data_IF_994044004177
#
_entry.id   IF_994044004177
#
_cell.length_a   1.000
_cell.length_b   1.000
_cell.length_c   1.000
_cell.angle_alpha   90.00
_cell.angle_beta   90.00
_cell.angle_gamma   90.00
#
_symmetry.space_group_name_H-M   'P 1'
#
loop_
_entity.id
_entity.type
_entity.pdbx_description
1 polymer ?
#
# COMPACT_ATOMS: atom_id res chain seq x y z
N UNK A 1 29.71 -30.93 -46.77
CA UNK A 1 31.08 -30.47 -46.50
C UNK A 1 31.38 -31.91 -45.56
N UNK A 2 32.21 -32.76 -45.81
CA UNK A 2 34.14 -33.09 -45.91
C UNK A 2 34.25 -33.26 -44.33
N UNK A 3 35.16 -34.34 -43.87
CA UNK A 3 35.83 -35.57 -44.83
C UNK A 3 36.82 -35.92 -43.10
N UNK A 4 37.28 -37.50 -43.51
CA UNK A 4 38.18 -37.73 -43.06
C UNK A 4 38.71 -38.86 -41.72
N UNK A 5 39.53 -39.47 -41.40
CA UNK A 5 40.46 -40.17 -41.13
C UNK A 5 39.74 -40.53 -39.56
N UNK A 6 40.02 -42.23 -39.58
CA UNK A 6 41.24 -42.93 -39.45
C UNK A 6 42.64 -42.58 -38.22
N UNK A 7 43.11 -42.94 -37.29
CA UNK A 7 43.40 -44.30 -36.61
C UNK A 7 43.98 -44.67 -35.95
N UNK A 8 44.62 -45.43 -35.48
CA UNK A 8 45.58 -45.47 -34.16
C UNK A 8 45.66 -45.33 -32.93
N UNK A 9 46.35 -45.41 -31.70
CA UNK A 9 47.44 -46.42 -31.28
C UNK A 9 46.76 -46.83 -29.97
N UNK A 10 46.96 -47.96 -29.64
CA UNK A 10 47.02 -49.13 -28.93
C UNK A 10 48.21 -49.08 -28.01
N UNK A 11 48.49 -48.85 -27.29
CA UNK A 11 49.65 -49.63 -25.94
C UNK A 11 49.63 -49.79 -24.76
N UNK A 12 48.73 -50.45 -24.63
CA UNK A 12 49.37 -51.20 -22.81
C UNK A 12 50.33 -51.87 -23.13
N UNK A 13 50.70 -52.48 -20.85
CA UNK A 13 52.22 -53.56 -21.34
C UNK A 13 52.94 -52.60 -20.37
N UNK A 14 53.27 -52.80 -19.10
CA UNK A 14 53.00 -53.90 -18.32
C UNK A 14 53.22 -53.75 -17.00
N UNK A 15 52.59 -54.54 -16.27
CA UNK A 15 53.46 -55.10 -14.71
C UNK A 15 52.64 -54.40 -13.46
N UNK A 16 51.79 -54.99 -12.40
CA UNK A 16 52.00 -56.37 -11.63
C UNK A 16 50.87 -56.68 -11.19
N UNK A 17 50.42 -57.65 -10.88
CA UNK A 17 49.87 -58.49 -10.58
C UNK A 17 49.52 -58.34 -8.64
N UNK A 18 48.22 -58.18 -8.45
CA UNK A 18 47.74 -58.53 -6.88
C UNK A 18 46.24 -59.06 -6.84
N UNK A 19 46.17 -60.12 -6.73
CA UNK A 19 45.22 -61.35 -6.06
C UNK A 19 43.85 -60.96 -5.37
N UNK A 20 42.53 -61.33 -5.98
CA UNK A 20 41.60 -61.79 -5.24
C UNK A 20 40.21 -61.65 -6.60
N UNK A 21 39.69 -62.59 -6.48
CA UNK A 21 37.97 -62.66 -7.39
C UNK A 21 37.49 -61.56 -7.28
N UNK A 22 37.37 -60.60 -7.46
CA UNK A 22 36.49 -59.58 -7.63
C UNK A 22 36.69 -58.97 -8.83
N UNK A 23 37.84 -59.32 -9.86
CA UNK A 23 38.23 -58.07 -11.30
C UNK A 23 37.33 -58.43 -12.21
N UNK A 24 36.35 -59.42 -12.40
CA UNK A 24 35.48 -59.84 -13.37
C UNK A 24 34.35 -59.04 -13.28
N UNK A 25 33.79 -58.25 -12.34
CA UNK A 25 32.63 -57.61 -11.81
C UNK A 25 33.00 -56.15 -12.16
N UNK A 26 34.56 -55.44 -12.07
CA UNK A 26 34.95 -54.30 -12.37
C UNK A 26 35.54 -54.37 -13.74
N UNK A 27 35.87 -55.38 -14.29
CA UNK A 27 36.24 -55.48 -15.85
C UNK A 27 35.38 -55.49 -16.51
N UNK A 28 34.04 -55.68 -16.32
CA UNK A 28 32.34 -56.02 -16.95
C UNK A 28 32.16 -54.57 -17.03
N UNK A 29 32.19 -54.09 -16.11
CA UNK A 29 31.62 -52.84 -15.42
C UNK A 29 32.26 -51.52 -16.72
N UNK A 30 33.34 -52.20 -16.82
CA UNK A 30 35.06 -50.71 -17.45
C UNK A 30 34.22 -50.90 -18.98
N UNK A 31 34.22 -52.49 -19.15
CA UNK A 31 33.61 -53.14 -20.68
C UNK A 31 32.42 -52.64 -20.84
N UNK A 32 31.39 -52.93 -20.10
CA UNK A 32 30.15 -52.03 -20.76
C UNK A 32 29.82 -50.24 -20.34
N UNK A 33 31.19 -49.73 -19.53
CA UNK A 33 30.95 -48.38 -20.13
C UNK A 33 31.75 -47.60 -20.99
N UNK A 34 32.72 -48.66 -21.67
CA UNK A 34 33.92 -48.23 -23.00
C UNK A 34 32.78 -48.99 -23.99
N UNK A 35 31.46 -49.94 -23.99
CA UNK A 35 30.59 -50.14 -24.94
C UNK A 35 29.63 -49.32 -24.95
N UNK A 36 29.50 -48.20 -24.22
CA UNK A 36 28.23 -47.50 -23.86
C UNK A 36 26.90 -47.30 -23.25
N UNK A 37 27.02 -49.21 -22.88
CA UNK A 37 25.71 -49.47 -22.53
C UNK A 37 25.39 -48.75 -20.85
N UNK A 38 26.32 -48.34 -20.14
CA UNK A 38 26.60 -47.52 -18.72
C UNK A 38 26.90 -46.16 -19.30
N UNK A 39 25.78 -45.32 -18.46
CA UNK A 39 25.90 -43.80 -18.88
C UNK A 39 26.71 -43.05 -17.60
N UNK A 40 27.59 -42.79 -17.72
CA UNK A 40 28.69 -41.94 -16.82
C UNK A 40 27.70 -40.80 -15.97
N UNK A 41 26.82 -40.06 -16.73
CA UNK A 41 26.22 -38.70 -16.27
C UNK A 41 25.30 -39.00 -15.24
N UNK A 42 24.92 -39.56 -14.71
CA UNK A 42 23.82 -39.76 -13.82
C UNK A 42 23.88 -41.63 -13.00
N UNK A 43 23.19 -41.47 -12.16
CA UNK A 43 22.88 -42.66 -11.30
C UNK A 43 21.20 -42.79 -12.16
N UNK A 44 21.05 -44.07 -12.22
CA UNK A 44 20.31 -44.55 -13.14
C UNK A 44 18.95 -44.60 -11.96
N UNK A 45 18.20 -43.91 -12.06
CA UNK A 45 16.50 -43.64 -11.46
C UNK A 45 15.95 -44.68 -12.32
N UNK A 46 14.89 -44.91 -12.07
CA UNK A 46 14.02 -45.34 -12.92
C UNK A 46 12.58 -44.37 -13.08
N UNK A 47 12.95 -43.69 -13.84
CA UNK A 47 11.72 -42.59 -13.81
C UNK A 47 10.54 -43.82 -14.96
N UNK A 48 9.20 -43.01 -14.70
CA UNK A 48 8.60 -44.34 -15.27
C UNK A 48 8.03 -42.99 -16.29
N UNK A 49 8.40 -43.71 -17.64
CA UNK A 49 8.00 -42.89 -18.84
C UNK A 49 6.41 -42.59 -18.53
N UNK A 50 6.32 -41.64 -18.73
CA UNK A 50 5.15 -40.68 -18.59
C UNK A 50 3.97 -40.83 -19.84
N UNK A 51 3.30 -41.58 -19.52
CA UNK A 51 2.15 -42.52 -20.36
C UNK A 51 1.79 -41.10 -21.55
N UNK A 52 1.80 -41.78 -22.87
CA UNK A 52 1.56 -41.04 -23.59
C UNK A 52 0.08 -40.72 -24.26
N UNK A 53 -0.34 -39.59 -24.41
CA UNK A 53 -1.09 -38.61 -24.24
C UNK A 53 -2.26 -39.17 -25.26
N UNK A 54 -3.26 -40.23 -25.32
CA UNK A 54 -4.19 -40.77 -25.83
C UNK A 54 -5.19 -40.07 -26.11
N UNK A 55 -5.39 -39.46 -27.07
CA UNK A 55 -7.04 -38.37 -27.86
C UNK A 55 -7.84 -39.42 -28.06
N UNK A 56 -8.83 -39.82 -27.28
CA UNK A 56 -10.01 -40.99 -27.89
C UNK A 56 -11.19 -40.08 -27.94
N UNK A 57 -11.36 -39.51 -29.38
CA UNK A 57 -12.80 -38.69 -29.52
C UNK A 57 -13.76 -38.94 -29.46
N UNK A 58 -13.96 -39.93 -30.69
CA UNK A 58 -15.31 -40.86 -30.32
C UNK A 58 -16.03 -41.23 -28.58
N UNK A 59 -14.90 -41.72 -27.97
CA UNK A 59 -15.38 -42.02 -26.73
C UNK A 59 -15.83 -40.95 -25.31
N UNK A 60 -15.15 -39.59 -25.83
CA UNK A 60 -15.18 -38.73 -25.21
C UNK A 60 -16.71 -38.13 -25.49
N UNK A 61 -17.15 -37.84 -26.97
CA UNK A 61 -18.57 -37.54 -27.38
C UNK A 61 -19.88 -38.51 -26.72
N UNK A 62 -19.24 -39.78 -26.89
CA UNK A 62 -20.25 -40.91 -26.68
C UNK A 62 -20.83 -40.76 -24.67
N UNK A 63 -19.68 -39.93 -24.24
CA UNK A 63 -19.75 -39.81 -22.65
C UNK A 63 -20.27 -38.20 -22.66
N UNK A 64 -20.00 -37.39 -23.25
CA UNK A 64 -20.95 -36.28 -23.13
C UNK A 64 -22.29 -36.19 -23.34
N UNK A 65 -22.49 -36.88 -24.32
CA UNK A 65 -24.08 -37.45 -24.86
C UNK A 65 -24.44 -38.03 -23.85
N UNK A 66 -24.15 -38.87 -23.02
CA UNK A 66 -24.58 -39.71 -22.04
C UNK A 66 -24.92 -38.47 -20.55
N UNK A 67 -23.93 -38.00 -20.29
CA UNK A 67 -24.22 -36.79 -19.41
C UNK A 67 -25.08 -35.60 -19.25
N UNK A 68 -25.17 -35.68 -20.82
CA UNK A 68 -26.03 -34.70 -21.48
C UNK A 68 -27.61 -34.50 -20.94
N UNK A 69 -27.83 -33.48 -20.20
CA UNK A 69 -29.19 -33.41 -19.62
C UNK A 69 -30.07 -32.27 -19.85
N UNK A 70 -31.51 -32.27 -21.13
CA UNK A 70 -32.09 -31.39 -21.36
C UNK A 70 -32.71 -30.84 -20.32
N UNK A 71 -32.73 -29.65 -19.81
CA UNK A 71 -32.83 -28.82 -18.98
C UNK A 71 -33.34 -27.86 -19.12
N UNK A 72 -34.46 -26.93 -18.43
CA UNK A 72 -35.04 -25.96 -18.76
C UNK A 72 -33.49 -24.50 -18.04
N UNK A 73 -33.31 -23.91 -18.88
CA UNK A 73 -32.04 -22.97 -18.72
C UNK A 73 -32.07 -22.30 -17.18
N UNK A 74 -33.34 -21.63 -16.75
CA UNK A 74 -32.91 -21.80 -15.30
C UNK A 74 -32.63 -22.51 -14.13
N UNK A 75 -32.45 -23.79 -14.29
CA UNK A 75 -32.14 -24.76 -13.52
C UNK A 75 -30.82 -24.72 -13.64
N UNK A 76 -30.23 -24.45 -14.95
CA UNK A 76 -28.67 -24.51 -15.19
C UNK A 76 -27.95 -23.06 -15.09
N UNK A 77 -28.81 -22.29 -15.35
CA UNK A 77 -28.12 -20.71 -15.36
C UNK A 77 -26.63 -20.35 -16.19
N UNK A 78 -26.30 -21.40 -16.98
CA UNK A 78 -25.01 -21.42 -17.82
C UNK A 78 -24.89 -20.35 -19.11
N UNK A 79 -23.93 -19.77 -18.99
CA UNK A 79 -24.01 -18.66 -19.91
C UNK A 79 -22.60 -18.70 -20.42
N UNK A 80 -22.46 -19.37 -21.57
CA UNK A 80 -20.79 -19.22 -22.69
C UNK A 80 -20.58 -17.79 -22.92
N UNK A 81 -19.63 -17.45 -22.24
CA UNK A 81 -18.72 -16.41 -23.48
C UNK A 81 -17.38 -16.85 -23.74
N UNK A 82 -16.89 -16.26 -25.35
CA UNK A 82 -16.00 -16.56 -26.22
C UNK A 82 -15.11 -15.67 -25.29
N UNK A 83 -13.71 -15.80 -25.28
CA UNK A 83 -12.77 -15.14 -24.63
C UNK A 83 -11.65 -15.33 -25.83
N UNK A 84 -11.62 -14.73 -26.80
CA UNK A 84 -10.66 -14.55 -27.76
C UNK A 84 -9.34 -13.54 -27.32
N UNK A 85 -9.00 -13.14 -26.32
CA UNK A 85 -7.97 -12.55 -25.86
C UNK A 85 -6.96 -13.07 -25.15
N UNK A 86 -6.92 -14.39 -25.15
CA UNK A 86 -6.00 -15.23 -24.33
C UNK A 86 -4.73 -15.38 -25.11
N UNK A 87 -3.89 -14.09 -25.09
CA UNK A 87 -2.44 -14.19 -25.81
C UNK A 87 -1.14 -14.90 -24.38
N UNK A 88 -0.39 -15.45 -25.15
CA UNK A 88 0.80 -15.83 -23.98
C UNK A 88 1.21 -15.29 -23.37
N UNK A 89 1.51 -13.47 -23.66
CA UNK A 89 1.45 -12.50 -22.48
C UNK A 89 1.09 -12.64 -21.52
N UNK A 90 -0.17 -12.93 -21.48
CA UNK A 90 -1.25 -12.41 -20.25
C UNK A 90 -0.98 -14.18 -19.55
N UNK A 91 -0.47 -14.67 -20.13
CA UNK A 91 0.42 -15.79 -18.96
C UNK A 91 0.91 -15.32 -18.12
N UNK A 92 1.55 -14.50 -18.37
CA UNK A 92 3.09 -13.96 -16.93
C UNK A 92 2.45 -13.29 -16.15
N UNK A 93 1.37 -12.22 -16.75
CA UNK A 93 1.08 -10.92 -16.08
C UNK A 93 -0.50 -11.26 -15.71
N UNK A 94 -0.55 -11.51 -13.73
CA UNK A 94 -1.50 -11.75 -13.24
C UNK A 94 -2.25 -10.56 -13.30
N UNK A 95 -2.00 -9.41 -13.10
CA UNK A 95 -3.39 -7.42 -13.51
C UNK A 95 -3.81 -7.84 -15.01
N UNK A 96 -3.56 -7.96 -15.71
CA UNK A 96 -4.17 -8.13 -17.08
C UNK A 96 -5.05 -9.88 -17.47
N UNK A 97 -4.59 -10.68 -16.95
CA UNK A 97 -5.10 -11.78 -16.78
C UNK A 97 -6.61 -11.59 -15.97
N UNK A 98 -6.21 -11.30 -14.96
CA UNK A 98 -7.69 -10.75 -13.56
C UNK A 98 -8.32 -9.71 -14.21
N UNK A 99 -8.30 -8.75 -15.26
CA UNK A 99 -8.78 -7.93 -16.30
C UNK A 99 -10.03 -8.64 -17.33
N UNK A 100 -8.98 -9.72 -17.69
CA UNK A 100 -10.63 -10.85 -18.68
C UNK A 100 -10.90 -11.56 -17.62
N UNK A 101 -10.65 -12.13 -16.79
CA UNK A 101 -11.34 -12.89 -15.93
C UNK A 101 -12.41 -12.10 -15.85
N UNK A 102 -12.48 -10.67 -15.12
CA UNK A 102 -13.70 -9.79 -15.11
C UNK A 102 -14.38 -9.38 -15.85
N UNK A 103 -13.87 -8.83 -17.19
CA UNK A 103 -14.84 -9.01 -18.28
C UNK A 103 -15.15 -9.93 -18.86
N UNK A 104 -15.26 -11.36 -19.16
CA UNK A 104 -15.75 -12.76 -19.39
C UNK A 104 -17.02 -12.20 -18.23
N UNK A 105 -16.64 -12.49 -17.31
CA UNK A 105 -17.82 -12.56 -15.78
C UNK A 105 -18.57 -11.24 -16.42
N UNK A 106 -18.30 -10.19 -16.51
CA UNK A 106 -19.21 -8.91 -17.09
C UNK A 106 -20.03 -9.09 -18.19
N UNK A 107 -19.56 -9.47 -19.03
CA UNK A 107 -20.25 -10.12 -20.71
C UNK A 107 -21.52 -11.28 -20.11
N UNK A 108 -21.22 -12.42 -19.28
CA UNK A 108 -21.63 -13.06 -18.76
C UNK A 108 -23.53 -12.88 -18.22
N UNK A 109 -22.89 -12.08 -17.30
CA UNK A 109 -24.07 -11.50 -16.60
C UNK A 109 -24.57 -10.25 -17.28
N UNK A 110 -24.00 -9.61 -17.94
CA UNK A 110 -25.08 -8.77 -19.00
C UNK A 110 -25.83 -9.56 -19.87
N UNK A 111 -25.51 -10.77 -20.50
CA UNK A 111 -26.30 -11.65 -21.20
C UNK A 111 -27.01 -12.73 -20.38
N UNK A 112 -27.28 -12.57 -18.92
CA UNK A 112 -27.67 -13.82 -18.32
C UNK A 112 -28.88 -12.57 -17.44
N UNK A 113 -29.12 -11.35 -17.08
CA UNK A 113 -30.00 -10.12 -16.77
C UNK A 113 -30.85 -10.51 -17.25
N UNK A 114 -30.93 -9.92 -18.85
CA UNK A 114 -32.28 -9.62 -19.55
C UNK A 114 -32.86 -10.99 -19.84
N UNK A 115 -32.19 -12.41 -20.31
CA UNK A 115 -32.91 -13.17 -20.11
C UNK A 115 -34.05 -13.69 -18.80
N UNK A 116 -33.27 -13.76 -17.89
CA UNK A 116 -33.84 -13.84 -16.12
C UNK A 116 -34.69 -12.55 -15.76
N UNK A 117 -34.63 -11.16 -16.60
CA UNK A 117 -36.09 -10.22 -16.83
C UNK A 117 -37.25 -10.69 -17.86
N UNK A 118 -36.97 -11.51 -18.41
CA UNK A 118 -38.01 -11.89 -19.53
C UNK A 118 -38.39 -12.78 -18.73
N UNK A 119 -37.99 -14.02 -18.28
CA UNK A 119 -38.49 -14.87 -17.26
C UNK A 119 -39.58 -14.35 -16.05
N UNK A 120 -39.06 -13.28 -15.83
CA UNK A 120 -40.03 -12.70 -14.35
C UNK A 120 -39.60 -12.71 -13.27
N UNK A 121 -37.83 -13.17 -12.97
CA UNK A 121 -37.47 -13.79 -11.87
C UNK A 121 -36.93 -12.34 -11.25
N UNK A 122 -37.01 -12.26 -9.91
CA UNK A 122 -36.10 -10.86 -9.65
C UNK A 122 -34.99 -11.14 -9.44
N UNK A 123 -33.96 -10.10 -9.41
CA UNK A 123 -32.11 -10.57 -9.73
C UNK A 123 -31.51 -9.91 -8.58
N UNK A 124 -31.97 -8.68 -8.00
CA UNK A 124 -31.26 -8.10 -7.08
C UNK A 124 -31.71 -8.43 -5.70
N UNK A 125 -30.93 -8.83 -4.77
CA UNK A 125 -31.14 -8.71 -3.28
C UNK A 125 -31.44 -7.46 -3.24
N UNK A 126 -33.05 -7.54 -2.34
CA UNK A 126 -32.93 -5.98 -1.32
C UNK A 126 -32.33 -6.17 -0.35
N UNK A 127 -32.44 -4.59 0.21
CA UNK A 127 -31.24 -4.42 1.38
C UNK A 127 -31.99 -4.92 2.57
N UNK A 128 -33.19 -4.90 2.96
CA UNK A 128 -34.16 -5.78 4.44
C UNK A 128 -33.73 -6.97 4.21
N UNK A 129 -33.74 -7.82 2.85
CA UNK A 129 -33.41 -9.58 3.19
C UNK A 129 -32.01 -9.88 3.98
N UNK A 130 -32.31 -9.91 5.32
CA UNK A 130 -31.21 -10.96 6.17
C UNK A 130 -31.01 -11.76 6.04
N UNK A 131 -30.31 -12.81 5.24
CA UNK A 131 -29.72 -14.36 4.66
C UNK A 131 -29.10 -14.33 5.44
N UNK A 132 -27.93 -15.54 5.62
CA UNK A 132 -26.91 -16.02 6.04
C UNK A 132 -26.09 -15.61 4.39
N UNK A 133 -24.88 -15.14 5.01
CA UNK A 133 -24.03 -14.81 3.29
C UNK A 133 -22.52 -15.45 3.74
N UNK A 134 -21.80 -15.50 2.45
CA UNK A 134 -20.82 -16.55 2.50
C UNK A 134 -19.82 -16.02 3.69
N UNK A 135 -19.80 -14.74 4.09
CA UNK A 135 -18.39 -14.01 4.89
C UNK A 135 -19.72 -13.55 5.91
N UNK A 136 -19.36 -13.73 7.92
CA UNK A 136 -19.43 -13.05 8.41
C UNK A 136 -19.56 -11.73 8.28
N UNK A 137 -20.52 -10.83 9.15
CA UNK A 137 -20.32 -9.49 9.11
C UNK A 137 -19.12 -9.29 9.85
N UNK A 138 -18.79 -9.79 10.91
CA UNK A 138 -17.58 -9.52 11.85
C UNK A 138 -16.41 -9.45 10.95
N UNK A 139 -16.44 -10.31 9.87
CA UNK A 139 -14.76 -10.45 8.76
C UNK A 139 -15.24 -8.97 7.75
N UNK A 140 -16.41 -8.93 7.59
CA UNK A 140 -16.37 -7.59 6.96
C UNK A 140 -16.28 -5.93 7.53
N UNK A 141 -16.43 -6.32 8.71
CA UNK A 141 -16.29 -5.24 9.31
C UNK A 141 -14.55 -5.29 9.57
N UNK A 142 -13.75 -5.79 9.75
CA UNK A 142 -12.12 -6.19 9.55
C UNK A 142 -11.74 -5.82 8.37
N UNK A 143 -12.27 -5.71 7.43
CA UNK A 143 -12.53 -5.73 5.59
C UNK A 143 -12.28 -4.24 5.62
N UNK A 144 -13.37 -3.66 6.24
CA UNK A 144 -14.01 -1.98 5.93
C UNK A 144 -12.68 -1.28 6.53
N UNK A 145 -12.48 -1.87 8.18
CA UNK A 145 -11.63 -1.19 8.99
C UNK A 145 -9.93 -0.81 8.45
N UNK A 146 -9.61 -2.58 7.37
CA UNK A 146 -8.03 -1.92 6.88
C UNK A 146 -8.44 -1.08 5.39
N UNK A 147 -9.83 -1.06 4.51
CA UNK A 147 -9.65 -0.21 3.63
C UNK A 147 -9.93 1.26 4.24
N UNK A 148 -10.31 1.53 5.51
CA UNK A 148 -10.55 2.70 5.57
C UNK A 148 -9.06 3.59 5.87
N UNK A 149 -8.11 2.25 6.61
CA UNK A 149 -6.98 2.90 7.18
C UNK A 149 -5.76 2.90 5.72
N UNK A 150 -6.09 2.04 4.79
CA UNK A 150 -5.40 1.99 3.74
C UNK A 150 -5.39 3.40 3.13
N UNK A 151 -6.71 3.93 2.58
CA UNK A 151 -7.13 5.25 2.21
C UNK A 151 -6.59 6.75 2.95
N UNK A 152 -6.86 6.53 4.35
CA UNK A 152 -6.36 7.28 5.64
C UNK A 152 -4.70 7.48 5.26
N UNK A 153 -4.33 6.11 5.03
CA UNK A 153 -2.33 6.17 4.81
C UNK A 153 -2.12 6.97 3.58
N UNK A 154 -3.17 6.75 2.44
CA UNK A 154 -2.48 7.48 1.02
C UNK A 154 -3.14 8.74 1.24
N UNK A 155 -4.23 8.91 1.97
CA UNK A 155 -4.53 10.96 2.29
C UNK A 155 -2.94 11.69 2.96
N UNK A 156 -2.88 10.98 3.89
CA UNK A 156 -1.72 11.25 4.76
C UNK A 156 -0.48 12.04 3.97
N UNK A 157 -0.11 10.60 3.09
CA UNK A 157 0.82 10.68 2.11
C UNK A 157 1.05 12.07 1.00
N UNK A 158 -0.40 11.84 0.59
CA UNK A 158 -0.50 13.12 -0.08
C UNK A 158 -0.68 14.58 0.58
N UNK A 159 -0.94 14.64 1.71
CA UNK A 159 -0.92 15.77 2.40
C UNK A 159 0.39 16.38 2.98
N UNK A 160 1.19 15.19 3.11
CA UNK A 160 2.68 15.07 3.07
C UNK A 160 3.33 16.47 2.23
N UNK A 161 3.43 15.23 0.48
CA UNK A 161 3.55 15.65 0.04
C UNK A 161 3.06 17.28 -0.47
N UNK A 162 2.11 17.84 -0.52
CA UNK A 162 1.44 19.11 -0.74
C UNK A 162 2.55 19.73 0.27
N UNK A 163 2.45 19.60 1.07
CA UNK A 163 3.19 20.45 2.65
C UNK A 163 4.53 20.64 1.91
N UNK A 164 5.48 19.54 1.39
CA UNK A 164 6.48 19.83 1.28
C UNK A 164 6.69 20.67 -0.14
N UNK A 165 5.81 20.81 -1.15
CA UNK A 165 6.02 21.41 -2.39
C UNK A 165 5.58 22.29 -2.59
N UNK A 166 4.20 23.03 -0.84
CA UNK A 166 4.72 24.70 -0.45
C UNK A 166 5.31 25.14 0.05
N UNK A 167 6.22 23.90 1.31
CA UNK A 167 7.66 24.79 1.71
C UNK A 167 8.46 25.44 0.70
N UNK A 168 8.70 24.05 -0.21
CA UNK A 168 9.26 24.53 -1.33
C UNK A 168 9.24 25.71 -1.89
N UNK A 169 8.17 26.11 -2.45
CA UNK A 169 7.35 27.25 -3.29
C UNK A 169 7.82 28.37 -2.59
N UNK A 170 7.17 28.15 -1.28
CA UNK A 170 7.52 29.53 -0.07
C UNK A 170 8.98 30.32 0.15
N UNK A 171 10.06 28.40 0.35
CA UNK A 171 11.02 29.26 0.09
C UNK A 171 11.85 30.09 -1.34
N UNK A 172 11.07 29.21 -2.48
CA UNK A 172 11.62 30.22 -3.80
C UNK A 172 11.02 31.45 -3.91
N UNK A 173 9.49 31.95 -3.47
CA UNK A 173 9.21 32.74 -3.71
C UNK A 173 9.98 34.14 -2.27
N UNK A 174 9.96 33.68 -1.02
CA UNK A 174 11.54 34.59 -0.31
C UNK A 174 12.40 34.99 -0.83
N UNK A 175 13.42 33.75 -1.71
CA UNK A 175 14.61 34.21 -1.74
C UNK A 175 14.36 34.96 -3.56
N UNK A 176 13.57 34.95 -4.38
CA UNK A 176 12.87 36.11 -5.71
C UNK A 176 12.52 37.62 -4.98
N UNK A 177 11.91 37.36 -4.12
CA UNK A 177 11.18 38.42 -3.24
C UNK A 177 12.48 39.40 -2.19
N UNK A 178 13.58 39.14 -1.84
CA UNK A 178 14.70 39.14 -1.55
C UNK A 178 15.55 39.96 -2.41
N UNK A 179 16.09 38.70 -3.69
CA UNK A 179 16.50 39.30 -4.84
C UNK A 179 15.93 39.94 -5.22
N UNK A 180 14.85 40.54 -5.45
CA UNK A 180 13.52 41.93 -6.20
C UNK A 180 14.18 43.06 -5.39
N UNK A 181 14.10 42.75 -3.94
CA UNK A 181 14.16 44.04 -3.12
C UNK A 181 15.69 44.44 -3.34
N UNK A 182 16.60 43.81 -3.31
CA UNK A 182 17.58 43.94 -3.47
C UNK A 182 18.22 44.67 -4.80
N UNK A 183 17.56 44.34 -5.78
CA UNK A 183 17.70 44.87 -7.23
C UNK A 183 16.77 46.57 -7.43
N UNK A 184 16.18 46.39 -6.76
CA UNK A 184 15.15 47.75 -6.89
C UNK A 184 15.75 48.45 -6.10
N UNK A 185 16.94 48.05 -4.67
CA UNK A 185 17.63 49.15 -3.76
C UNK A 185 19.07 49.09 -4.57
N UNK A 186 19.53 48.94 -5.48
CA UNK A 186 20.67 48.66 -6.43
C UNK A 186 20.54 50.03 -7.58
N UNK A 187 19.22 49.71 -7.93
CA UNK A 187 18.39 50.74 -9.32
C UNK A 187 18.24 52.07 -8.49
N UNK A 188 17.40 51.70 -6.87
CA UNK A 188 17.34 53.05 -6.51
C UNK A 188 18.95 53.75 -6.05
N UNK A 189 20.06 52.94 -5.53
CA UNK A 189 21.07 53.77 -4.97
C UNK A 189 21.96 54.25 -6.80
N UNK A 190 21.64 53.55 -8.06
CA UNK A 190 22.21 54.40 -9.23
C UNK A 190 21.31 55.49 -9.42
N UNK A 191 20.30 55.27 -9.59
CA UNK A 191 19.31 56.66 -9.79
C UNK A 191 19.80 57.64 -9.04
N UNK A 192 20.01 57.60 -7.49
CA UNK A 192 20.65 58.49 -6.63
C UNK A 192 21.81 59.33 -6.95
N UNK A 193 22.85 58.37 -7.20
CA UNK A 193 24.41 58.47 -7.40
C UNK A 193 24.59 59.08 -8.80
N UNK A 194 23.73 59.05 -9.91
CA UNK A 194 23.20 59.89 -11.02
C UNK A 194 22.84 61.22 -10.94
N UNK A 195 21.58 61.52 -9.75
CA UNK A 195 21.07 62.68 -9.44
C UNK A 195 22.19 63.47 -9.00
N UNK A 196 23.10 62.82 -8.24
CA UNK A 196 24.15 63.65 -7.18
C UNK A 196 24.92 64.38 -8.52
N UNK A 197 25.53 63.28 -9.67
CA UNK A 197 26.34 63.96 -10.62
C UNK A 197 25.10 64.74 -11.65
N UNK A 198 24.43 65.13 -11.75
CA UNK A 198 23.35 66.29 -11.76
C UNK A 198 22.64 66.03 -12.99
N UNK A 199 22.03 65.07 -13.32
CA UNK A 199 21.59 64.29 -14.44
C UNK A 199 19.78 64.04 -13.44
N UNK A 200 19.16 65.16 -13.53
CA UNK A 200 17.87 65.44 -12.38
C UNK A 200 16.79 64.35 -13.13
N UNK A 201 16.33 63.98 -14.23
CA UNK A 201 15.26 63.54 -14.65
C UNK A 201 14.83 62.47 -14.23
N UNK A 202 16.17 61.64 -14.39
CA UNK A 202 15.43 59.45 -13.84
C UNK A 202 15.29 59.53 -12.20
N UNK A 203 15.65 60.23 -11.68
CA UNK A 203 15.35 59.93 -10.46
C UNK A 203 13.93 60.35 -9.96
N UNK A 204 12.93 61.66 -10.25
CA UNK A 204 12.17 62.10 -10.30
C UNK A 204 10.93 61.23 -10.93
N UNK A 205 10.69 60.63 -12.06
CA UNK A 205 10.13 59.30 -12.97
C UNK A 205 9.87 58.41 -11.69
N UNK A 206 11.01 57.51 -10.98
CA UNK A 206 11.16 56.61 -10.47
C UNK A 206 10.07 56.82 -8.66
N UNK A 207 10.34 58.24 -8.31
CA UNK A 207 9.91 58.74 -7.38
C UNK A 207 8.39 58.97 -7.38
N UNK A 208 8.06 58.98 -8.33
CA UNK A 208 6.37 59.48 -8.80
C UNK A 208 5.62 58.49 -9.00
N UNK A 209 6.65 57.20 -9.34
CA UNK A 209 5.51 56.03 -9.30
C UNK A 209 5.44 54.97 -8.52
N UNK A 210 6.61 55.50 -7.60
CA UNK A 210 6.31 54.83 -6.05
C UNK A 210 5.51 55.08 -5.33
N UNK A 211 5.10 56.65 -5.27
CA UNK A 211 3.88 57.44 -4.82
C UNK A 211 2.84 56.76 -4.81
N UNK A 212 2.70 56.19 -6.15
CA UNK A 212 1.01 56.04 -6.79
C UNK A 212 0.70 54.87 -6.36
N UNK A 213 1.75 54.14 -6.20
CA UNK A 213 1.59 52.56 -5.57
C UNK A 213 1.55 52.26 -3.80
N UNK A 214 1.99 53.54 -3.44
CA UNK A 214 1.11 53.64 -1.77
C UNK A 214 0.00 54.43 -1.37
N UNK A 215 -0.52 54.96 -2.42
CA UNK A 215 -1.91 55.81 -1.90
C UNK A 215 -3.19 54.24 -2.31
N UNK A 216 -2.36 53.58 -3.19
CA UNK A 216 -3.64 52.39 -3.10
C UNK A 216 -3.80 51.08 -2.17
N UNK A 217 -3.26 51.36 -1.39
CA UNK A 217 -2.87 50.37 -0.07
C UNK A 217 -3.54 51.05 1.27
N UNK A 218 -4.46 51.90 0.72
CA UNK A 218 -5.15 52.75 2.23
C UNK A 218 -6.97 52.78 1.52
N UNK A 219 -7.17 51.36 1.70
CA UNK A 219 -8.50 51.32 1.70
C UNK A 219 -9.51 49.92 1.55
N UNK A 220 -8.75 49.07 3.23
CA UNK A 220 -9.94 48.14 3.64
C UNK A 220 -10.21 49.04 5.26
N UNK A 221 -11.33 49.74 5.40
CA UNK A 221 -11.84 49.65 7.16
C UNK A 221 -12.24 48.61 7.00
N UNK A 222 -11.54 47.92 7.76
CA UNK A 222 -12.21 46.86 8.99
C UNK A 222 -12.33 47.06 10.40
N UNK A 223 -13.50 47.16 11.02
CA UNK A 223 -14.08 47.34 12.53
C UNK A 223 -12.90 47.80 13.40
N UNK A 224 -13.48 49.06 13.69
CA UNK A 224 -12.93 48.74 15.12
C UNK A 224 -12.86 48.07 16.65
N UNK A 225 -11.42 47.62 16.63
CA UNK A 225 -11.44 47.08 18.01
C UNK A 225 -10.22 47.72 18.89
N UNK A 226 -10.43 48.08 20.02
CA UNK A 226 -9.79 49.10 20.94
C UNK A 226 -8.10 48.64 20.96
N UNK A 227 -7.31 49.56 20.75
CA UNK A 227 -6.11 49.31 21.02
C UNK A 227 -5.81 49.44 22.43
N UNK A 228 -6.13 47.96 23.16
CA UNK A 228 -5.47 47.91 25.09
C UNK A 228 -4.12 47.63 24.54
N UNK A 229 -3.11 48.68 24.96
CA UNK A 229 -1.72 48.70 25.72
C UNK A 229 -2.11 47.82 27.02
N UNK A 230 -1.48 46.66 27.13
CA UNK A 230 -1.85 45.32 28.57
C UNK A 230 -1.08 44.84 28.09
N UNK A 231 0.17 45.30 29.03
CA UNK A 231 0.85 44.27 30.17
C UNK A 231 1.35 42.83 29.65
N UNK A 232 2.68 42.45 29.53
CA UNK A 232 2.90 41.10 29.49
C UNK A 232 2.52 40.48 30.43
N UNK A 233 1.73 39.46 30.09
CA UNK A 233 0.97 38.38 30.18
C UNK A 233 2.03 37.29 30.22
N UNK A 234 3.00 37.38 30.87
CA UNK A 234 3.59 35.84 30.95
C UNK A 234 2.35 34.61 30.83
N UNK A 235 2.50 34.15 29.89
CA UNK A 235 2.39 32.33 29.77
C UNK A 235 1.48 31.62 30.60
N UNK A 236 0.46 31.43 31.05
CA UNK A 236 0.30 30.84 32.48
C UNK A 236 0.71 29.75 32.66
N UNK A 237 1.63 28.81 33.38
CA UNK A 237 2.54 27.77 33.66
C UNK A 237 1.78 26.64 32.67
N UNK A 238 0.59 26.22 32.91
CA UNK A 238 -0.32 25.37 31.88
C UNK A 238 0.35 25.32 30.44
N UNK A 239 0.59 26.99 29.77
CA UNK A 239 0.50 26.74 28.84
C UNK A 239 2.28 26.37 27.97
N UNK A 240 3.03 26.64 29.26
CA UNK A 240 4.36 26.26 28.92
C UNK A 240 4.96 24.80 28.79
N UNK A 241 3.97 24.64 30.46
CA UNK A 241 4.00 22.99 30.25
C UNK A 241 3.47 22.34 29.32
N UNK A 242 2.12 22.57 28.66
CA UNK A 242 1.81 22.12 27.45
C UNK A 242 2.70 22.07 25.98
N UNK A 243 3.77 23.54 26.07
CA UNK A 243 4.54 23.76 25.00
C UNK A 243 5.88 22.99 25.28
N UNK A 244 6.17 23.15 26.76
CA UNK A 244 7.70 22.90 26.83
C UNK A 244 7.79 21.13 27.71
N UNK A 245 6.98 21.17 28.43
CA UNK A 245 6.67 19.40 29.48
C UNK A 245 6.76 20.45 30.92
N UNK A 246 6.24 19.76 32.10
CA UNK A 246 6.64 19.65 33.32
C UNK A 246 8.30 19.85 33.53
N UNK A 247 8.89 20.66 33.34
CA UNK A 247 9.77 20.31 34.30
C UNK A 247 10.52 20.49 35.55
N UNK A 248 10.01 19.00 35.89
CA UNK A 248 9.80 18.36 37.56
C UNK A 248 11.46 17.76 37.13
N UNK A 249 11.98 17.13 38.58
CA UNK A 249 12.98 15.89 39.03
C UNK A 249 12.94 14.89 37.97
N UNK A 250 13.36 14.63 36.84
CA UNK A 250 13.71 13.21 36.21
C UNK A 250 14.33 12.34 36.75
N UNK A 251 14.71 12.54 37.88
CA UNK A 251 15.54 11.34 38.59
C UNK A 251 15.02 10.46 39.31
N UNK A 252 13.67 10.15 39.21
CA UNK A 252 13.08 9.09 39.78
C UNK A 252 12.35 8.55 38.66
N UNK A 253 11.88 8.78 37.76
CA UNK A 253 10.74 8.30 36.96
C UNK A 253 10.91 7.56 36.37
N UNK A 254 12.09 6.49 36.38
CA UNK A 254 12.40 5.72 36.13
C UNK A 254 12.89 4.13 37.10
N UNK A 255 11.89 4.62 38.09
CA UNK A 255 11.71 3.65 39.67
C UNK A 255 10.17 2.95 39.10
N UNK A 256 10.37 1.49 38.88
CA UNK A 256 9.45 0.91 39.06
C UNK A 256 8.24 0.96 40.37
N UNK A 257 7.31 1.65 40.38
CA UNK A 257 5.99 1.77 40.71
C UNK A 257 5.41 0.20 40.99
N UNK A 258 4.41 -0.03 41.83
CA UNK A 258 3.65 -0.87 42.36
C UNK A 258 3.08 -0.94 40.81
N UNK A 259 2.01 0.00 40.06
CA UNK A 259 1.52 -0.13 38.92
C UNK A 259 2.18 -0.77 37.66
N UNK A 260 3.85 -0.14 37.85
CA UNK A 260 4.32 -0.93 36.73
C UNK A 260 4.39 -2.92 36.61
N UNK A 261 4.01 -3.14 37.94
CA UNK A 261 4.42 -4.51 37.87
C UNK A 261 3.16 -5.30 37.32
N UNK A 262 2.04 -4.59 37.78
CA UNK A 262 0.53 -5.35 37.00
C UNK A 262 0.35 -5.02 35.62
N UNK A 263 0.75 -4.25 34.89
CA UNK A 263 0.71 -4.28 33.49
C UNK A 263 1.48 -5.67 32.87
N UNK A 264 2.68 -6.20 33.19
CA UNK A 264 3.52 -7.25 32.80
C UNK A 264 2.43 -8.61 32.96
N UNK A 265 1.89 -8.54 33.99
CA UNK A 265 1.10 -9.75 34.45
C UNK A 265 -0.47 -10.15 34.08
N UNK A 266 -0.58 -9.55 33.15
CA UNK A 266 -1.80 -9.48 31.88
C UNK A 266 -2.03 -8.94 30.64
N UNK A 267 -1.84 -9.94 29.72
CA UNK A 267 -1.64 -10.00 28.45
C UNK A 267 -2.85 -9.68 27.74
N UNK A 268 -3.69 -8.81 28.27
CA UNK A 268 -5.31 -8.10 27.42
C UNK A 268 -5.72 -7.57 28.33
N UNK A 269 -5.45 -6.26 29.35
CA UNK A 269 -5.72 -5.25 29.68
C UNK A 269 -6.15 -4.01 29.06
N UNK A 270 -5.41 -3.90 28.22
CA UNK A 270 -5.58 -2.75 27.59
C UNK A 270 -6.77 -1.49 27.13
N UNK A 271 -7.52 -2.68 27.13
CA UNK A 271 -8.88 -2.12 26.30
C UNK A 271 -9.82 -1.37 27.69
N UNK A 272 -9.63 -1.21 28.67
CA UNK A 272 -10.09 -0.29 29.72
C UNK A 272 -9.34 1.23 30.47
N UNK A 273 -9.15 1.88 29.46
CA UNK A 273 -8.55 2.91 30.17
C UNK A 273 -8.66 3.99 29.14
N UNK A 274 -10.05 4.18 28.10
CA UNK A 274 -10.07 5.20 27.76
C UNK A 274 -11.87 6.02 28.29
N UNK A 275 -12.08 5.66 29.44
CA UNK A 275 -13.64 6.40 29.88
C UNK A 275 -13.36 6.58 31.03
N UNK A 276 -13.53 7.59 31.74
CA UNK A 276 -13.24 8.25 32.86
C UNK A 276 -12.67 9.07 33.30
N UNK A 277 -12.73 10.42 32.82
CA UNK A 277 -12.46 11.71 33.21
C UNK A 277 -13.85 12.59 33.17
N UNK A 278 -14.57 12.49 34.03
CA UNK A 278 -15.78 13.61 34.63
C UNK A 278 -15.37 14.12 36.34
N UNK A 279 -15.30 15.47 36.06
CA UNK A 279 -15.21 16.41 36.75
C UNK A 279 -16.12 16.43 37.92
N UNK A 280 -15.61 16.56 39.24
CA UNK A 280 -15.81 16.27 40.39
C UNK A 280 -16.91 17.65 40.35
N UNK A 281 -18.16 17.48 40.66
CA UNK A 281 -18.88 18.78 41.37
C UNK A 281 -18.93 18.52 42.61
N UNK A 282 -18.71 19.16 43.61
CA UNK A 282 -19.14 19.02 45.08
C UNK A 282 -20.77 19.50 45.65
N UNK A 283 -21.16 18.42 46.25
CA UNK A 283 -22.34 18.44 46.85
C UNK A 283 -22.07 18.02 48.19
N UNK A 284 -22.75 18.75 48.91
CA UNK A 284 -22.67 18.41 50.67
C UNK A 284 -23.72 17.99 51.03
N UNK A 285 -23.42 16.77 52.50
CA UNK A 285 -24.29 16.12 52.69
C UNK A 285 -24.57 16.38 53.59
N UNK A 286 -26.19 17.22 53.66
CA UNK A 286 -27.30 17.04 55.10
C UNK A 286 -27.45 15.79 55.44
N UNK A 287 -27.43 15.61 56.46
CA UNK A 287 -28.04 14.12 57.03
C UNK A 287 -29.16 14.50 57.88
N UNK A 288 -30.46 14.00 57.95
CA UNK A 288 -31.08 13.75 58.81
C UNK A 288 -32.18 12.94 59.01
N UNK A 289 -32.04 12.17 60.65
CA UNK A 289 -32.33 11.22 61.22
C UNK A 289 -33.83 10.89 60.95
N UNK A 290 -34.44 9.92 60.66
CA UNK A 290 -35.95 9.73 60.99
C UNK A 290 -35.84 8.86 62.40
N UNK A 291 -36.96 9.43 63.28
CA UNK A 291 -37.09 9.00 64.06
C UNK A 291 -38.44 7.68 64.10
N UNK A 292 -38.19 6.45 64.62
CA UNK A 292 -39.29 5.63 65.20
C UNK A 292 -40.31 5.87 66.13
N UNK A 293 -41.02 6.01 66.25
CA UNK A 293 -41.92 5.72 67.72
C UNK A 293 -43.51 5.58 67.19
N UNK A 294 -44.07 4.23 67.06
CA UNK A 294 -45.10 3.95 67.49
C UNK A 294 -46.07 4.23 67.26
#
# INVERSE_FOLDING_TARGET
MSTIASDVDANDLSAVESEGESNDSDRELQIAFREGLLKSDKLNYVMEKKRPNINKKVELEDKAEKLKKNLIWLETLDVTTNNDQVNEKVLNDDFEREIIFYKQAEKAVQIAIPRLREMGVKIFRPIDYYAEMVKSDQHMQKIRQRMAEVEESKQKLEAIRRIREEKKFAAKVQKKVLERKQSEKKSLAEAVKKHRKGVKAHLDSLLNNTKRMQDTEVGLKGSGKGRVRGKNKKFRRLARDKKFGFGGQKKRSKKNDKNSFEEFATPGSLARKLKGHHFGANVLKSGTKQRKKR
#
